data_IF_764133197054
#
_entry.id   IF_764133197054
#
_cell.length_a   1.000
_cell.length_b   1.000
_cell.length_c   1.000
_cell.angle_alpha   90.00
_cell.angle_beta   90.00
_cell.angle_gamma   90.00
#
_symmetry.space_group_name_H-M   'P 1'
#
loop_
_entity.id
_entity.type
_entity.pdbx_description
1 polymer ?
#
# COMPACT_ATOMS: atom_id res chain seq x y z
N UNK A 1 17.56 -2.55 -8.10
CA UNK A 1 16.86 -3.15 -9.00
C UNK A 1 15.47 -3.20 -8.65
N UNK A 2 14.29 -2.58 -9.51
CA UNK A 2 12.88 -2.28 -9.35
C UNK A 2 12.56 -3.90 -9.18
N UNK A 3 11.73 -4.47 -8.30
CA UNK A 3 11.11 -5.23 -8.04
C UNK A 3 10.29 -5.52 -8.97
N UNK A 4 9.82 -6.66 -10.06
CA UNK A 4 8.65 -6.89 -11.03
C UNK A 4 7.31 -7.12 -10.21
N UNK A 5 7.51 -6.97 -9.31
CA UNK A 5 5.90 -7.25 -9.11
C UNK A 5 5.64 -5.92 -8.04
N UNK A 6 6.37 -4.38 -7.95
CA UNK A 6 5.88 -3.25 -8.11
C UNK A 6 5.71 -2.33 -9.05
N UNK A 7 5.86 -3.20 -10.35
CA UNK A 7 5.83 -2.33 -11.72
C UNK A 7 4.19 -2.90 -11.95
N UNK A 8 4.18 -3.58 -11.91
CA UNK A 8 2.67 -4.23 -11.96
C UNK A 8 1.42 -3.84 -11.23
N UNK A 9 1.66 -2.78 -10.20
CA UNK A 9 0.61 -2.30 -9.01
C UNK A 9 -0.36 -1.65 -9.76
N UNK A 10 -1.37 -1.77 -9.40
CA UNK A 10 -2.80 -1.06 -10.32
C UNK A 10 -2.62 0.19 -9.89
N UNK A 11 -2.27 1.35 -8.99
CA UNK A 11 -1.87 2.68 -8.58
C UNK A 11 -0.59 2.85 -9.12
N UNK A 12 0.48 2.29 -9.70
CA UNK A 12 1.77 3.02 -9.83
C UNK A 12 1.90 3.14 -11.12
N UNK A 13 2.47 3.97 -11.73
CA UNK A 13 3.29 3.89 -13.50
C UNK A 13 4.47 3.96 -13.62
N UNK A 14 4.63 3.79 -14.50
CA UNK A 14 6.24 3.00 -15.04
C UNK A 14 6.15 3.76 -16.56
N UNK A 15 7.72 3.52 -16.62
CA UNK A 15 8.03 3.71 -18.19
C UNK A 15 8.98 2.66 -17.97
N UNK A 16 8.78 2.05 -19.27
CA UNK A 16 10.01 0.74 -19.47
C UNK A 16 10.17 -0.34 -17.96
N UNK A 17 11.08 -0.17 -17.21
CA UNK A 17 11.48 -0.58 -15.61
C UNK A 17 11.54 0.61 -14.44
N UNK A 18 11.27 1.54 -14.72
CA UNK A 18 11.49 2.47 -13.75
C UNK A 18 9.79 3.07 -13.57
N UNK A 19 9.63 3.12 -12.32
CA UNK A 19 8.72 4.01 -11.22
C UNK A 19 8.73 5.64 -11.34
N UNK A 20 7.71 5.89 -12.17
CA UNK A 20 7.42 7.19 -12.65
C UNK A 20 6.47 8.00 -12.08
N UNK A 21 5.49 7.10 -10.81
CA UNK A 21 4.73 7.92 -10.17
C UNK A 21 3.93 6.23 -9.52
N UNK A 22 4.26 6.95 -7.90
CA UNK A 22 4.13 5.96 -6.65
C UNK A 22 2.63 5.36 -6.74
N UNK A 23 1.62 6.84 -6.95
CA UNK A 23 0.54 6.90 -6.46
C UNK A 23 -0.50 7.60 -7.40
N UNK A 24 -0.12 6.78 -8.78
CA UNK A 24 -1.55 7.16 -10.29
C UNK A 24 -2.82 6.35 -9.95
N UNK A 25 -3.39 6.86 -8.71
CA UNK A 25 -4.57 6.00 -8.42
C UNK A 25 -5.71 6.19 -9.60
N UNK A 26 -6.51 5.77 -10.01
CA UNK A 26 -7.81 6.38 -10.79
C UNK A 26 -8.78 7.54 -10.07
N UNK A 27 -9.76 8.23 -10.36
CA UNK A 27 -10.39 8.90 -9.95
C UNK A 27 -11.33 8.36 -8.84
N UNK A 28 -11.22 9.13 -7.75
CA UNK A 28 -12.36 8.76 -6.87
C UNK A 28 -13.77 8.08 -7.63
N UNK A 29 -14.85 7.47 -7.00
CA UNK A 29 -15.95 7.42 -7.68
C UNK A 29 -17.08 8.30 -6.89
N UNK A 30 -16.62 8.78 -5.08
CA UNK A 30 -17.82 9.54 -4.77
C UNK A 30 -18.14 8.36 -4.22
N UNK A 31 -18.38 7.53 -4.26
CA UNK A 31 -18.79 6.59 -3.00
C UNK A 31 -17.68 6.04 -2.22
N UNK A 32 -18.11 6.84 -0.75
CA UNK A 32 -16.88 6.52 0.20
C UNK A 32 -16.60 5.05 0.76
N UNK A 33 -17.22 4.09 0.83
CA UNK A 33 -17.32 2.85 1.09
C UNK A 33 -16.46 2.09 -0.26
N UNK A 34 -16.62 2.31 -1.63
CA UNK A 34 -16.17 1.49 -2.80
C UNK A 34 -14.53 2.26 -2.64
N UNK A 35 -14.74 3.55 -2.49
CA UNK A 35 -13.37 4.06 -2.68
C UNK A 35 -12.33 3.17 -1.42
N UNK A 36 -12.87 3.59 -0.06
CA UNK A 36 -12.21 2.34 0.76
C UNK A 36 -11.92 1.20 0.36
N UNK A 37 -12.77 0.24 0.08
CA UNK A 37 -12.52 -1.16 -0.06
C UNK A 37 -11.35 -1.13 -1.75
N UNK A 38 -11.51 -0.17 -2.66
CA UNK A 38 -10.17 -0.26 -3.69
C UNK A 38 -8.95 0.43 -2.91
N UNK A 39 -8.99 1.56 -1.91
CA UNK A 39 -7.36 1.56 -1.39
C UNK A 39 -7.33 0.37 -0.40
N UNK A 40 -7.86 -0.56 0.46
CA UNK A 40 -8.26 -1.62 0.74
C UNK A 40 -7.74 -2.86 -0.09
N UNK A 41 -7.91 -2.99 -1.63
CA UNK A 41 -7.26 -3.65 -1.71
C UNK A 41 -6.43 -3.46 -2.54
N UNK A 42 -5.95 -2.29 -2.84
CA UNK A 42 -4.05 -1.54 -3.05
C UNK A 42 -2.92 -2.20 -1.92
N UNK A 43 -3.41 -2.00 -0.99
CA UNK A 43 -2.59 -2.20 0.56
C UNK A 43 -2.05 -3.64 0.14
N UNK A 44 -3.26 -4.40 0.11
CA UNK A 44 -3.17 -6.05 0.20
C UNK A 44 -2.21 -6.57 -1.44
N UNK A 45 -2.62 -5.76 -2.36
CA UNK A 45 -1.37 -5.62 -3.58
C UNK A 45 -0.08 -5.35 -3.62
N UNK A 46 -0.11 -3.99 -2.71
CA UNK A 46 1.43 -3.69 -2.37
C UNK A 46 1.96 -4.68 -1.58
N UNK A 47 1.55 -5.38 -0.25
CA UNK A 47 1.71 -6.65 0.23
C UNK A 47 2.43 -7.71 -0.28
N UNK A 48 1.53 -8.09 -1.12
CA UNK A 48 1.77 -9.26 -1.55
C UNK A 48 2.99 -8.69 -2.90
N UNK A 49 3.57 -8.10 -3.25
CA UNK A 49 4.14 -7.74 -4.46
C UNK A 49 5.68 -7.36 -4.10
N UNK A 50 5.72 -6.76 -2.55
CA UNK A 50 6.82 -6.78 -1.74
C UNK A 50 7.10 -7.98 -1.26
N UNK A 51 8.09 -8.36 -1.23
CA UNK A 51 9.06 -9.24 -0.83
C UNK A 51 9.70 -8.47 0.75
N UNK A 52 10.24 -9.45 1.83
CA UNK A 52 10.61 -9.22 2.97
C UNK A 52 11.94 -7.65 2.55
N UNK A 53 12.08 -7.06 3.82
CA UNK A 53 12.67 -6.17 4.00
C UNK A 53 12.61 -4.69 2.60
N UNK A 54 11.35 -5.17 1.75
CA UNK A 54 11.09 -3.75 0.54
C UNK A 54 10.11 -3.40 0.94
N UNK A 55 8.84 -3.40 1.82
CA UNK A 55 7.68 -3.09 2.16
C UNK A 55 7.82 -1.37 2.77
N UNK A 56 8.30 -1.16 3.61
CA UNK A 56 8.83 -0.11 4.36
C UNK A 56 9.36 0.85 3.65
N UNK A 57 10.23 0.83 2.27
CA UNK A 57 10.64 1.48 1.48
C UNK A 57 9.69 1.74 0.07
N UNK A 58 9.43 1.11 -0.55
CA UNK A 58 8.04 1.07 -1.05
C UNK A 58 6.70 1.70 -0.66
N UNK A 59 6.70 1.79 0.78
CA UNK A 59 5.60 1.79 1.17
C UNK A 59 5.71 4.15 1.57
N UNK A 60 6.83 4.35 1.78
CA UNK A 60 7.63 5.57 1.91
C UNK A 60 7.65 6.41 0.96
N UNK A 61 7.87 5.62 -0.23
CA UNK A 61 7.40 6.39 -1.60
C UNK A 61 6.27 6.88 -1.76
N UNK A 62 4.75 5.51 -1.71
CA UNK A 62 3.76 5.61 -2.07
C UNK A 62 3.30 6.90 -1.27
N UNK A 63 3.51 7.02 0.08
CA UNK A 63 3.22 8.23 1.18
C UNK A 63 3.41 9.42 1.05
N UNK A 64 4.68 9.12 0.49
CA UNK A 64 5.17 11.12 0.12
C UNK A 64 4.56 11.57 -1.23
N UNK A 65 4.19 10.38 -2.23
CA UNK A 65 3.69 10.67 -3.53
C UNK A 65 2.46 11.22 -3.71
N UNK A 66 1.67 10.32 -2.35
CA UNK A 66 -0.02 10.64 -1.60
C UNK A 66 0.03 11.96 -0.85
N UNK A 67 1.00 12.67 -0.26
CA UNK A 67 1.23 13.76 0.42
C UNK A 67 1.66 14.94 -0.60
N UNK A 68 2.46 14.67 -1.45
CA UNK A 68 2.91 16.00 -2.49
C UNK A 68 1.71 16.30 -3.14
N UNK A 69 0.60 15.02 -3.50
CA UNK A 69 -0.40 15.46 -4.30
C UNK A 69 -1.48 16.06 -3.40
N UNK A 70 -1.87 15.78 -2.47
CA UNK A 70 -2.70 16.40 -1.55
C UNK A 70 -3.88 15.86 -1.21
N UNK A 71 -3.59 14.13 -1.91
CA UNK A 71 -4.76 13.28 -1.76
C UNK A 71 -4.80 12.36 -0.61
N UNK A 72 -6.16 12.72 -0.10
CA UNK A 72 -6.51 12.30 1.30
C UNK A 72 -8.10 11.49 1.47
N UNK A 73 -8.25 11.11 0.51
CA UNK A 73 -9.98 10.66 0.28
C UNK A 73 -9.96 9.72 0.50
N UNK A 74 -11.08 8.78 -0.23
CA UNK A 74 -11.63 7.58 0.48
C UNK A 74 -10.58 6.34 0.25
N UNK A 75 -9.81 6.44 -1.27
CA UNK A 75 -9.14 4.83 -1.59
C UNK A 75 -7.73 5.20 -0.37
N UNK A 76 -7.15 6.45 -0.15
CA UNK A 76 -6.09 6.43 0.50
C UNK A 76 -6.45 5.97 2.18
N UNK A 77 -7.70 6.44 2.60
CA UNK A 77 -8.27 6.36 3.87
C UNK A 77 -7.60 4.91 3.91
N UNK A 78 -9.08 4.21 3.34
CA UNK A 78 -8.90 2.42 3.04
C UNK A 78 -7.44 1.90 2.82
N UNK A 79 -6.51 2.47 2.16
CA UNK A 79 -4.91 1.42 2.00
C UNK A 79 -4.25 1.38 3.28
N UNK A 80 -4.41 3.04 4.04
CA UNK A 80 -3.73 2.99 5.14
C UNK A 80 -4.35 2.05 6.51
N UNK A 81 -5.69 2.21 6.40
CA UNK A 81 -6.64 1.24 7.47
C UNK A 81 -6.43 0.43 7.14
N UNK A 82 -6.07 -0.50 5.95
CA UNK A 82 -5.79 -2.21 5.74
C UNK A 82 -4.35 -2.44 6.21
N UNK A 83 -3.08 -1.08 6.26
CA UNK A 83 -1.95 -1.70 6.31
C UNK A 83 -1.58 -1.74 7.94
N UNK A 84 -2.97 -0.87 8.81
CA UNK A 84 -2.64 -1.12 10.49
C UNK A 84 -3.20 -2.53 10.37
N UNK A 85 -4.35 -2.66 9.80
CA UNK A 85 -4.39 -3.74 10.31
C UNK A 85 -3.54 -5.30 9.99
N UNK A 86 -2.86 -5.16 8.90
CA UNK A 86 -1.78 -6.35 8.84
C UNK A 86 -0.63 -6.27 9.67
N UNK A 87 -0.41 -5.13 9.92
CA UNK A 87 0.83 -4.86 10.99
C UNK A 87 0.43 -5.17 12.23
N UNK A 88 -1.12 -4.75 12.44
CA UNK A 88 -1.43 -5.24 14.06
C UNK A 88 -1.61 -6.98 14.42
N UNK A 89 -1.86 -7.64 13.15
CA UNK A 89 -1.94 -8.94 12.91
C UNK A 89 -0.54 -9.65 12.86
N UNK A 90 0.38 -8.90 12.49
CA UNK A 90 2.01 -9.28 12.69
C UNK A 90 2.18 -9.25 14.27
N UNK A 91 1.66 -8.06 14.65
CA UNK A 91 2.59 -8.07 16.16
C UNK A 91 1.95 -8.71 17.17
N UNK A 92 0.40 -9.04 16.93
CA UNK A 92 -0.04 -9.87 17.26
C UNK A 92 0.18 -11.18 17.60
N UNK A 93 0.81 -12.14 16.70
CA UNK A 93 1.25 -12.93 16.24
C UNK A 93 2.82 -13.32 16.97
N UNK A 94 3.53 -12.23 16.64
CA UNK A 94 4.46 -12.48 17.70
C UNK A 94 4.57 -12.20 19.26
N UNK A 95 3.96 -11.72 19.69
CA UNK A 95 3.63 -11.48 21.06
C UNK A 95 3.07 -12.97 21.69
N UNK A 96 2.33 -13.83 21.30
CA UNK A 96 1.72 -14.90 21.72
C UNK A 96 2.87 -15.82 21.32
N UNK A 97 3.97 -15.91 20.90
CA UNK A 97 5.18 -16.50 20.62
C UNK A 97 6.32 -16.51 21.49
N UNK A 98 6.21 -14.70 22.33
CA UNK A 98 6.96 -14.61 23.29
C UNK A 98 6.29 -14.81 24.60
N UNK A 99 5.09 -15.08 24.81
CA UNK A 99 4.73 -15.89 26.04
C UNK A 99 4.45 -17.15 25.93
N UNK A 100 4.86 -17.90 25.16
CA UNK A 100 4.96 -18.92 24.86
C UNK A 100 6.45 -19.88 25.40
N UNK A 101 7.52 -18.98 25.49
CA UNK A 101 9.25 -19.27 25.25
C UNK A 101 8.85 -18.88 26.63
#
# INVERSE_FOLDING_TARGET
>A
MTNKGILNLPFVLTVGTVVTDYWARPAETGDWAQDNWTGRSYANALVAACNDGQLGMVLSHVASAITEKGQYGGIEVGFFNRLGEIASFASAGVSELRKAA
#
